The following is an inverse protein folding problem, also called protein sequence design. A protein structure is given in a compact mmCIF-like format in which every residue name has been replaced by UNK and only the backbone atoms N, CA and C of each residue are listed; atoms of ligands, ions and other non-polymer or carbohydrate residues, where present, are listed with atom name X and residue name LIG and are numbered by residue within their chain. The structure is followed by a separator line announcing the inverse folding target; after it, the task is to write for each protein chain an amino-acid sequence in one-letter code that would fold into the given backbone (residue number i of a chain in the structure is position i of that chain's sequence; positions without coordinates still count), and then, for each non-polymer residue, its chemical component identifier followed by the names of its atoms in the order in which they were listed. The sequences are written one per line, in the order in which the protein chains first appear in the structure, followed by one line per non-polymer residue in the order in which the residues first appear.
data_IF_982709915809
#
_entry.id   IF_982709915809
#
_cell.length_a   1.000
_cell.length_b   1.000
_cell.length_c   1.000
_cell.angle_alpha   90.00
_cell.angle_beta   90.00
_cell.angle_gamma   90.00
#
_symmetry.space_group_name_H-M   'P 1'
#
loop_
_entity.id
_entity.type
_entity.pdbx_description
1 polymer ?
#
# COMPACT_ATOMS: atom_id res chain seq x y z
N UNK A 1 21.15 -38.56 -11.68
CA UNK A 1 20.51 -38.38 -13.07
C UNK A 1 19.29 -37.13 -12.06
N UNK A 2 19.73 -35.92 -12.11
CA UNK A 2 18.63 -35.54 -10.90
C UNK A 2 17.79 -34.58 -11.51
N UNK A 3 16.41 -34.52 -12.08
CA UNK A 3 16.02 -33.62 -12.22
C UNK A 3 15.99 -31.67 -12.02
N UNK A 4 15.90 -31.01 -12.55
CA UNK A 4 15.79 -29.79 -12.11
C UNK A 4 14.39 -29.55 -11.45
N UNK A 5 13.80 -29.03 -10.18
CA UNK A 5 12.93 -28.29 -10.30
C UNK A 5 12.45 -27.42 -10.94
N UNK A 6 11.32 -27.03 -11.88
CA UNK A 6 11.39 -25.98 -12.26
C UNK A 6 10.23 -25.05 -11.35
N UNK A 7 11.00 -24.07 -10.46
CA UNK A 7 10.39 -22.83 -10.09
C UNK A 7 9.31 -22.38 -10.85
N UNK A 8 8.27 -22.77 -11.23
CA UNK A 8 7.16 -21.89 -11.88
C UNK A 8 6.78 -19.98 -10.91
N UNK A 9 7.74 -19.56 -11.37
CA UNK A 9 7.61 -18.25 -10.64
C UNK A 9 6.25 -17.72 -11.64
N UNK A 10 5.46 -17.40 -11.40
CA UNK A 10 4.01 -16.89 -12.39
C UNK A 10 4.56 -15.11 -11.96
N UNK A 11 5.10 -14.66 -12.93
CA UNK A 11 4.98 -13.33 -13.20
C UNK A 11 3.26 -12.91 -12.72
N UNK A 12 3.20 -12.88 -11.63
CA UNK A 12 2.23 -12.10 -11.73
C UNK A 12 1.93 -10.75 -12.47
N UNK A 13 1.06 -10.23 -13.69
CA UNK A 13 1.20 -9.18 -14.13
C UNK A 13 -0.15 -8.08 -13.00
N UNK A 14 0.87 -6.58 -13.52
CA UNK A 14 -0.15 -5.85 -12.55
C UNK A 14 -1.64 -5.97 -13.01
N UNK A 15 -2.65 -5.97 -12.34
CA UNK A 15 -3.72 -6.37 -12.17
C UNK A 15 -4.48 -4.74 -12.52
N UNK A 16 -4.84 -4.89 -14.17
CA UNK A 16 -4.88 -3.66 -15.18
C UNK A 16 -6.14 -2.49 -14.53
N UNK A 17 -7.30 -3.76 -13.50
CA UNK A 17 -7.99 -2.57 -12.80
C UNK A 17 -7.88 -1.67 -11.82
N UNK A 18 -6.47 -2.43 -11.03
CA UNK A 18 -6.24 -0.60 -9.65
C UNK A 18 -5.71 0.35 -10.32
N UNK A 19 -4.95 0.66 -11.98
CA UNK A 19 -4.13 1.57 -11.92
C UNK A 19 -5.33 2.44 -12.75
N UNK A 20 -6.40 1.60 -13.33
CA UNK A 20 -7.62 2.19 -13.78
C UNK A 20 -8.32 3.29 -12.71
N UNK A 21 -8.36 2.65 -11.69
CA UNK A 21 -9.29 2.91 -10.18
C UNK A 21 -8.68 4.45 -10.03
N UNK A 22 -7.46 4.35 -9.63
CA UNK A 22 -7.08 5.25 -9.43
C UNK A 22 -6.72 6.15 -10.23
N UNK A 23 -6.20 6.77 -11.38
CA UNK A 23 -6.27 7.32 -12.54
C UNK A 23 -7.53 8.01 -12.69
N UNK A 24 -8.53 6.90 -12.73
CA UNK A 24 -10.18 7.64 -12.73
C UNK A 24 -10.36 8.58 -11.66
N UNK A 25 -10.15 8.58 -10.52
CA UNK A 25 -10.37 8.85 -9.05
C UNK A 25 -9.75 10.62 -9.21
N UNK A 26 -8.22 10.12 -9.50
CA UNK A 26 -7.19 11.55 -9.41
C UNK A 26 -7.57 12.19 -10.59
N UNK A 27 -7.15 11.70 -11.54
CA UNK A 27 -7.11 12.69 -13.05
C UNK A 27 -8.31 13.09 -13.23
N UNK A 28 -8.28 14.53 -14.00
CA UNK A 28 -9.23 15.35 -14.67
C UNK A 28 -9.77 14.25 -15.74
N UNK A 29 -10.93 14.70 -15.96
CA UNK A 29 -12.18 14.18 -17.05
C UNK A 29 -11.34 14.51 -18.90
N UNK A 30 -11.73 13.63 -19.74
CA UNK A 30 -10.94 13.47 -20.87
C UNK A 30 -11.29 15.44 -21.58
N UNK A 31 -10.38 15.43 -21.93
CA UNK A 31 -10.57 17.24 -22.42
C UNK A 31 -9.64 18.00 -21.49
N UNK A 32 -9.17 17.55 -20.01
CA UNK A 32 -8.61 18.33 -18.96
C UNK A 32 -7.35 17.78 -19.37
N UNK A 33 -6.22 18.92 -19.45
CA UNK A 33 -4.76 18.32 -18.80
C UNK A 33 -4.76 18.77 -17.91
N UNK A 34 -4.63 17.60 -16.45
CA UNK A 34 -3.66 17.80 -15.36
C UNK A 34 -5.00 16.69 -13.95
N UNK A 35 -4.36 17.01 -12.69
CA UNK A 35 -5.55 16.54 -11.95
C UNK A 35 -6.83 17.11 -12.01
N UNK A 36 -7.77 16.66 -11.09
CA UNK A 36 -9.14 16.37 -11.02
C UNK A 36 -9.60 17.53 -10.09
N UNK A 37 -9.94 18.80 -9.97
CA UNK A 37 -10.38 19.63 -9.08
C UNK A 37 -10.85 18.82 -7.63
N UNK A 38 -11.11 18.06 -7.14
CA UNK A 38 -11.02 17.08 -6.47
C UNK A 38 -9.62 16.83 -5.18
N UNK A 39 -8.88 16.39 -6.57
CA UNK A 39 -6.99 16.23 -5.75
C UNK A 39 -6.42 17.56 -5.62
N UNK A 40 -7.06 18.46 -6.30
CA UNK A 40 -6.17 19.27 -6.33
C UNK A 40 -6.87 20.20 -5.17
N UNK A 41 -8.01 20.05 -4.53
CA UNK A 41 -8.71 20.55 -3.02
C UNK A 41 -7.79 19.60 -2.16
N UNK A 42 -7.79 18.26 -2.54
CA UNK A 42 -7.18 17.28 -1.50
C UNK A 42 -5.75 17.41 -1.31
N UNK A 43 -4.91 17.96 -2.14
CA UNK A 43 -3.46 18.08 -1.88
C UNK A 43 -3.07 19.67 -1.74
N UNK A 44 -1.85 19.51 -1.00
CA UNK A 44 -1.27 21.69 -0.43
C UNK A 44 -0.91 21.86 -1.66
N UNK A 45 -0.14 21.16 -1.95
CA UNK A 45 0.58 21.82 -3.64
C UNK A 45 0.25 20.67 -4.48
N UNK A 46 -0.44 20.69 -5.10
CA UNK A 46 -0.75 19.57 -6.35
C UNK A 46 -0.22 19.69 -7.33
N UNK A 47 1.05 20.56 -7.13
CA UNK A 47 2.13 20.28 -8.58
C UNK A 47 3.19 19.67 -8.41
N UNK A 48 3.09 18.67 -9.43
CA UNK A 48 4.34 17.86 -9.18
C UNK A 48 3.70 16.26 -9.90
N UNK A 49 4.70 14.76 -9.65
CA UNK A 49 4.56 13.82 -10.45
C UNK A 49 3.34 13.10 -9.11
N UNK A 50 2.67 11.84 -9.44
CA UNK A 50 1.91 11.55 -8.94
C UNK A 50 2.61 9.43 -8.59
N UNK A 51 2.79 9.72 -7.23
CA UNK A 51 4.01 7.78 -7.00
C UNK A 51 2.46 7.04 -6.95
N UNK A 52 2.51 5.70 -7.31
CA UNK A 52 0.84 4.96 -7.40
C UNK A 52 1.96 3.96 -6.66
N UNK A 53 1.16 3.71 -5.49
CA UNK A 53 1.51 2.00 -4.58
C UNK A 53 0.59 1.12 -4.92
N UNK A 54 1.00 0.40 -6.13
CA UNK A 54 0.00 -0.85 -6.64
C UNK A 54 -0.01 -1.91 -5.86
N UNK A 55 1.10 -2.52 -5.50
CA UNK A 55 1.13 -3.87 -4.62
C UNK A 55 2.04 -3.51 -3.72
N UNK A 56 2.13 -4.28 -2.44
CA UNK A 56 2.81 -4.55 -1.17
C UNK A 56 2.86 -6.31 -0.98
N UNK A 57 3.78 -7.15 -1.07
CA UNK A 57 3.44 -8.53 -1.00
C UNK A 57 4.72 -9.04 -0.32
N UNK A 58 4.69 -9.21 1.12
CA UNK A 58 5.33 -10.04 1.56
C UNK A 58 5.14 -11.87 1.65
N UNK A 59 6.26 -12.90 1.81
CA UNK A 59 6.13 -13.86 2.02
C UNK A 59 5.34 -14.40 3.27
N UNK A 60 4.64 -15.37 3.46
CA UNK A 60 3.46 -15.93 4.85
C UNK A 60 4.64 -15.79 6.08
N UNK A 61 5.68 -15.87 6.20
CA UNK A 61 6.83 -16.12 7.35
C UNK A 61 6.99 -14.95 8.05
N UNK A 62 6.62 -13.93 7.04
CA UNK A 62 6.54 -12.08 7.62
C UNK A 62 5.34 -11.76 7.66
N UNK A 63 4.27 -12.25 7.56
CA UNK A 63 3.11 -11.98 7.75
C UNK A 63 2.68 -11.59 9.35
N UNK A 64 1.72 -10.90 9.95
CA UNK A 64 1.17 -10.80 10.82
C UNK A 64 2.06 -10.35 12.27
N UNK A 65 3.01 -9.59 11.83
CA UNK A 65 4.32 -9.26 12.57
C UNK A 65 4.35 -7.44 12.37
N UNK A 66 3.41 -7.04 11.90
CA UNK A 66 3.61 -5.50 11.03
C UNK A 66 4.75 -4.68 10.75
N UNK A 67 4.98 -5.90 9.87
CA UNK A 67 6.64 -5.56 8.87
C UNK A 67 5.89 -4.82 7.73
N UNK A 68 4.70 -5.27 7.19
CA UNK A 68 4.48 -4.61 6.14
C UNK A 68 4.15 -2.93 6.01
N UNK A 69 3.17 -2.69 6.90
CA UNK A 69 3.42 -1.24 6.86
C UNK A 69 4.72 -0.32 7.09
N UNK A 70 5.83 -0.98 7.77
CA UNK A 70 6.98 -0.43 8.53
C UNK A 70 7.76 -0.05 6.65
N UNK A 71 7.61 -1.32 5.87
CA UNK A 71 8.24 -1.34 5.06
C UNK A 71 7.49 -0.61 3.50
N UNK A 72 6.41 -0.20 3.54
CA UNK A 72 5.54 0.28 2.72
C UNK A 72 5.94 1.78 3.13
N UNK A 73 6.12 2.13 4.33
CA UNK A 73 6.13 3.34 4.84
C UNK A 73 7.86 3.93 4.43
N UNK A 74 8.47 2.91 4.65
CA UNK A 74 9.93 3.15 4.09
C UNK A 74 10.20 3.23 2.74
N UNK A 75 9.48 2.40 1.59
CA UNK A 75 9.45 2.39 0.07
C UNK A 75 8.67 3.90 0.06
N UNK A 76 7.09 4.32 0.70
CA UNK A 76 7.17 5.49 -0.04
C UNK A 76 7.78 6.81 0.23
N UNK A 77 8.67 6.38 1.89
CA UNK A 77 9.47 7.98 1.94
C UNK A 77 10.89 8.16 0.87
N UNK A 78 11.15 6.92 0.38
CA UNK A 78 12.30 7.14 -0.44
C UNK A 78 11.46 7.21 -1.73
N UNK A 79 10.81 6.63 -2.31
CA UNK A 79 9.94 6.90 -3.84
C UNK A 79 9.24 8.31 -3.81
N UNK A 80 9.14 8.79 -2.76
CA UNK A 80 7.65 9.96 -3.06
C UNK A 80 8.42 10.84 -3.81
N UNK A 81 9.84 11.63 -3.34
CA UNK A 81 11.19 12.79 -3.72
C UNK A 81 10.24 12.90 -4.65
N UNK A 82 9.69 14.19 -5.04
CA UNK A 82 9.70 15.23 -6.37
C UNK A 82 8.48 14.82 -6.86
N UNK A 83 7.42 14.01 -5.87
CA UNK A 83 6.01 13.77 -5.75
C UNK A 83 5.18 14.59 -5.63
N UNK A 84 4.06 15.16 -5.58
CA UNK A 84 2.98 15.95 -4.76
C UNK A 84 2.01 15.07 -3.88
N UNK A 85 1.87 13.92 -4.37
CA UNK A 85 1.14 12.87 -3.34
C UNK A 85 1.39 11.69 -4.33
N UNK A 86 0.97 10.70 -2.99
CA UNK A 86 1.16 9.31 -3.36
C UNK A 86 -0.43 8.91 -3.37
N UNK A 87 -0.80 7.76 -4.43
CA UNK A 87 -2.15 7.46 -4.19
C UNK A 87 -1.95 5.34 -4.11
N UNK A 88 -2.73 5.17 -3.10
CA UNK A 88 -2.93 3.71 -2.83
C UNK A 88 -4.29 3.36 -3.71
N UNK A 89 -4.64 2.24 -3.64
CA UNK A 89 -6.16 1.29 -3.64
C UNK A 89 -5.70 0.27 -2.95
N UNK A 90 -6.39 0.33 -1.54
CA UNK A 90 -6.54 -0.61 -0.36
C UNK A 90 -7.08 -2.03 -0.74
N UNK A 91 -6.50 -3.02 -1.05
CA UNK A 91 -6.80 -4.40 -1.27
C UNK A 91 -6.16 -5.37 -0.80
N UNK A 92 -6.86 -6.50 -0.55
CA UNK A 92 -6.39 -7.48 -0.38
C UNK A 92 -5.90 -8.08 -1.42
N UNK A 93 -3.85 -7.92 -1.46
CA UNK A 93 -3.16 -8.47 -2.10
C UNK A 93 -3.37 -10.35 -2.38
N UNK A 94 -3.72 -11.06 -1.54
CA UNK A 94 -3.87 -12.22 -1.05
C UNK A 94 -5.62 -12.62 -0.89
N UNK A 95 -6.04 -13.30 -1.19
CA UNK A 95 -6.86 -14.57 -0.21
C UNK A 95 -6.55 -15.73 -0.30
N UNK A 96 -7.05 -15.92 1.55
CA UNK A 96 -6.72 -17.82 1.64
C UNK A 96 -7.28 -18.54 0.86
N UNK A 97 -6.45 -19.54 0.94
CA UNK A 97 -6.41 -20.54 -0.15
C UNK A 97 -7.87 -21.33 -0.13
N UNK A 98 -8.73 -21.25 1.30
CA UNK A 98 -9.49 -21.88 1.12
C UNK A 98 -10.62 -20.31 1.28
N UNK A 99 -11.23 -20.90 -0.17
CA UNK A 99 -12.19 -19.90 -0.56
C UNK A 99 -13.56 -19.82 0.68
N UNK A 100 -14.01 -21.45 0.65
CA UNK A 100 -15.44 -21.25 1.87
C UNK A 100 -14.91 -20.20 3.11
N UNK A 101 -13.90 -20.13 3.43
CA UNK A 101 -13.87 -19.31 4.66
C UNK A 101 -13.83 -17.59 4.33
N UNK A 102 -13.81 -17.20 3.20
CA UNK A 102 -14.07 -15.31 2.28
C UNK A 102 -15.38 -15.47 2.21
N UNK A 103 -15.95 -15.31 3.26
CA UNK A 103 -17.55 -14.50 4.01
C UNK A 103 -17.32 -13.52 3.53
N UNK A 104 -18.27 -12.69 3.29
CA UNK A 104 -18.69 -11.11 3.30
C UNK A 104 -18.30 -10.37 4.74
N UNK A 105 -18.56 -11.02 5.75
CA UNK A 105 -17.56 -10.51 7.24
C UNK A 105 -16.10 -10.29 7.05
N UNK A 106 -15.10 -11.91 6.47
CA UNK A 106 -14.06 -11.94 6.32
C UNK A 106 -13.45 -10.54 5.33
N UNK A 107 -14.40 -10.44 4.32
CA UNK A 107 -13.86 -9.63 2.73
C UNK A 107 -14.48 -8.20 4.05
N UNK A 108 -14.94 -7.62 4.90
CA UNK A 108 -15.00 -6.46 5.44
C UNK A 108 -14.05 -6.24 6.73
N UNK A 109 -14.08 -7.08 7.64
CA UNK A 109 -12.70 -7.00 8.59
C UNK A 109 -11.33 -7.10 7.65
N UNK A 110 -11.01 -7.50 6.99
CA UNK A 110 -9.76 -7.58 6.21
C UNK A 110 -9.53 -6.06 5.59
N UNK A 111 -10.92 -5.62 4.32
CA UNK A 111 -10.96 -4.27 4.03
C UNK A 111 -10.13 -3.28 5.47
N UNK A 112 -11.07 -3.35 6.54
CA UNK A 112 -10.68 -2.58 7.87
C UNK A 112 -9.54 -2.16 7.92
N UNK A 113 -9.27 -3.99 8.03
CA UNK A 113 -8.14 -3.75 8.73
C UNK A 113 -6.53 -3.28 7.62
N UNK A 114 -7.13 -3.30 6.59
CA UNK A 114 -6.29 -2.90 5.34
C UNK A 114 -5.96 -1.32 5.47
N UNK A 115 -7.53 -0.93 5.71
CA UNK A 115 -7.75 0.75 5.38
C UNK A 115 -7.02 1.29 6.68
N UNK A 116 -7.12 0.75 8.46
CA UNK A 116 -6.43 1.71 9.20
C UNK A 116 -4.93 1.11 9.07
N UNK A 117 -4.67 0.12 8.38
CA UNK A 117 -2.94 -0.20 8.21
C UNK A 117 -2.40 1.07 7.81
N UNK A 118 -2.99 1.48 6.20
CA UNK A 118 -2.33 2.50 5.58
C UNK A 118 -2.64 4.32 5.80
N UNK A 119 -4.12 4.45 7.10
CA UNK A 119 -4.00 5.23 7.60
C UNK A 119 -2.73 5.38 8.91
N UNK A 120 -2.34 4.32 9.06
CA UNK A 120 -1.04 4.39 10.00
C UNK A 120 -0.08 4.83 9.64
N UNK A 121 -0.01 5.11 8.20
CA UNK A 121 1.76 5.42 7.93
C UNK A 121 1.35 7.04 7.08
N UNK A 122 0.46 7.23 7.37
CA UNK A 122 -0.45 8.91 6.89
C UNK A 122 -1.25 8.92 5.53
N UNK A 123 -1.92 7.58 4.83
CA UNK A 123 -3.03 7.64 4.10
C UNK A 123 -4.28 8.51 4.22
N UNK A 124 -5.21 9.14 3.77
CA UNK A 124 -5.99 9.68 4.39
C UNK A 124 -7.30 8.96 2.65
N UNK A 125 -8.64 8.18 3.44
CA UNK A 125 -9.78 8.03 2.61
C UNK A 125 -9.91 9.43 1.64
N UNK A 126 -9.84 8.86 0.20
CA UNK A 126 -10.13 10.05 -0.83
C UNK A 126 -11.79 9.83 -1.96
N UNK A 127 -11.05 8.99 -3.08
CA UNK A 127 -12.43 8.89 -3.36
C UNK A 127 -11.95 7.86 -4.31
N UNK A 128 -13.73 6.68 -4.27
CA UNK A 128 -13.50 5.36 -4.91
C UNK A 128 -12.91 4.50 -4.68
N UNK A 129 -12.82 4.65 -3.06
CA UNK A 129 -11.62 3.25 -2.38
C UNK A 129 -10.00 4.17 -2.17
N UNK A 130 -9.82 5.00 -3.02
CA UNK A 130 -8.37 5.41 -3.43
C UNK A 130 -8.03 6.15 -1.88
N UNK A 131 -7.30 5.87 -1.53
CA UNK A 131 -6.37 6.56 -0.55
C UNK A 131 -5.51 7.62 -1.40
N UNK A 132 -4.82 8.78 -0.62
CA UNK A 132 -4.46 9.51 -0.93
C UNK A 132 -3.00 9.96 0.58
N UNK A 133 -1.92 10.24 0.04
CA UNK A 133 -1.00 10.48 1.34
C UNK A 133 -0.19 12.04 0.21
N UNK A 134 -0.52 12.96 0.95
CA UNK A 134 0.12 13.97 0.84
C UNK A 134 1.67 14.41 1.47
N UNK A 135 2.23 14.96 0.13
CA UNK A 135 3.93 14.89 0.46
C UNK A 135 4.37 15.98 1.15
N UNK A 136 3.59 16.84 1.18
CA UNK A 136 4.03 18.24 1.69
C UNK A 136 3.37 18.44 3.37
N UNK A 137 3.39 17.69 3.41
CA UNK A 137 2.67 17.71 5.13
C UNK A 137 3.92 16.55 5.92
N UNK A 138 3.98 16.99 6.99
CA UNK A 138 5.06 17.02 7.61
C UNK A 138 4.52 15.76 8.42
N UNK A 139 3.42 15.77 9.14
CA UNK A 139 2.84 14.72 9.75
C UNK A 139 2.76 12.89 9.46
N UNK A 140 2.57 12.54 7.89
CA UNK A 140 3.14 11.39 7.32
C UNK A 140 4.80 11.39 7.17
N UNK A 141 5.75 12.20 6.52
CA UNK A 141 6.99 11.65 7.66
C UNK A 141 7.41 11.44 9.28
N UNK A 142 6.50 12.36 10.15
CA UNK A 142 6.87 11.92 11.49
C UNK A 142 6.26 10.65 11.30
N UNK A 143 5.18 9.54 10.91
CA UNK A 143 4.71 8.42 11.04
C UNK A 143 5.71 7.43 10.11
N UNK A 144 5.91 7.79 9.31
CA UNK A 144 7.42 6.97 8.68
C UNK A 144 8.52 7.06 8.92
N UNK A 145 8.69 8.02 10.29
CA UNK A 145 10.21 7.62 10.89
C UNK A 145 9.53 6.91 12.26
N UNK A 146 8.30 7.16 13.00
CA UNK A 146 7.90 6.60 13.85
C UNK A 146 8.05 5.03 13.73
N UNK A 147 7.29 4.55 12.26
CA UNK A 147 7.93 3.20 12.00
C UNK A 147 8.91 2.65 11.59
N UNK A 148 9.71 3.86 11.30
CA UNK A 148 11.61 2.93 11.40
C UNK A 148 11.80 2.80 11.99
N UNK A 149 11.77 3.35 13.28
CA UNK A 149 12.31 3.58 14.32
C UNK A 149 11.52 1.98 15.38
N UNK A 150 10.29 1.52 14.87
CA UNK A 150 10.27 0.29 15.19
C UNK A 150 10.73 -1.22 14.92
N UNK A 151 11.10 -0.94 13.08
CA UNK A 151 11.88 -1.93 12.41
C UNK A 151 12.76 -2.77 13.45
N UNK A 152 14.15 -2.08 13.98
CA UNK A 152 14.53 -3.11 14.77
C UNK A 152 14.16 -3.92 15.67
N UNK A 153 12.98 -3.59 16.36
CA UNK A 153 12.21 -4.43 17.94
C UNK A 153 11.43 -5.22 16.69
N UNK A 154 10.80 -4.74 15.77
CA UNK A 154 10.47 -6.07 14.65
C UNK A 154 10.90 -7.02 14.61
N UNK A 155 12.29 -6.97 13.73
CA UNK A 155 13.15 -7.46 13.43
C UNK A 155 13.73 -8.28 14.53
N UNK A 156 14.03 -7.95 15.95
CA UNK A 156 14.48 -9.03 17.06
C UNK A 156 13.01 -10.05 17.45
N UNK A 157 12.13 -9.74 17.02
CA UNK A 157 11.02 -10.36 17.72
C UNK A 157 10.53 -11.43 16.28
N UNK A 158 11.26 -10.92 15.28
CA UNK A 158 11.07 -12.17 14.19
C UNK A 158 12.08 -13.10 14.23
N UNK A 159 13.62 -12.53 14.75
CA UNK A 159 14.85 -13.21 15.33
C UNK A 159 14.25 -14.23 16.27
N UNK A 160 13.86 -13.93 17.35
CA UNK A 160 13.41 -14.49 18.34
C UNK A 160 12.80 -15.74 17.90
N UNK A 161 13.40 -17.40 17.72
CA UNK A 161 12.73 -18.78 17.44
C UNK A 161 11.45 -18.69 18.36
N UNK A 162 10.10 -19.22 18.04
CA UNK A 162 9.27 -19.54 19.19
C UNK A 162 10.05 -20.49 19.87
N UNK A 163 10.71 -21.07 20.81
CA UNK A 163 11.13 -22.28 21.83
C UNK A 163 10.10 -22.62 21.75
N UNK A 164 9.42 -23.75 21.10
CA UNK A 164 8.63 -25.16 21.40
C UNK A 164 6.93 -24.32 21.42
#
# INVERSE_FOLDING_TARGET
MTTPATTGGRRRTLSPAIGKVIVSAVLGRSGRTGYSAAFEEAVTHPVGDLLLLDRVSLDKEWRGFGVGPALAAEAVRRLSEGCCAVAVFPGMGEYPEDREQVTEAYRLQAKKKIAALWESIGFQPFRRGVGLLDTALRQPEELMHARRAELPALGTAFQRPGSV
#
